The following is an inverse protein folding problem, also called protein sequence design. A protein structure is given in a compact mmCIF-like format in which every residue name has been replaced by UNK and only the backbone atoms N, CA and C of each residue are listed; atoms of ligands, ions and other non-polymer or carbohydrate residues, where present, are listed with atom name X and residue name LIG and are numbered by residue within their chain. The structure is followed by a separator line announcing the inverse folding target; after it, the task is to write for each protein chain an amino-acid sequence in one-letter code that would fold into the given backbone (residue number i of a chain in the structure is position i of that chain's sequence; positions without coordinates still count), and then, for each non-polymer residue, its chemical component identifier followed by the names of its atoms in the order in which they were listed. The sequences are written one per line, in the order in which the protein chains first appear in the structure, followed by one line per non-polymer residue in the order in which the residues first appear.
data_IF_491022447801
#
_entry.id   IF_491022447801
#
_cell.length_a   1.000
_cell.length_b   1.000
_cell.length_c   1.000
_cell.angle_alpha   90.00
_cell.angle_beta   90.00
_cell.angle_gamma   90.00
#
_symmetry.space_group_name_H-M   'P 1'
#
loop_
_entity.id
_entity.type
_entity.pdbx_description
1 polymer ?
#
# COMPACT_ATOMS: atom_id res chain seq x y z
N UNK A 1 -4.74 18.63 -23.54
CA UNK A 1 -4.09 20.13 -23.37
C UNK A 1 -3.16 19.53 -21.42
N UNK A 2 -1.70 19.66 -21.72
CA UNK A 2 -1.33 19.48 -20.90
C UNK A 2 -1.34 20.41 -19.52
N UNK A 3 -2.08 19.76 -18.28
CA UNK A 3 -2.12 20.38 -16.98
C UNK A 3 -1.11 20.92 -15.83
N UNK A 4 -0.64 21.52 -15.53
CA UNK A 4 0.22 22.51 -14.71
C UNK A 4 -0.17 21.77 -13.53
N UNK A 5 0.94 21.14 -13.38
CA UNK A 5 1.13 20.47 -11.67
C UNK A 5 1.23 21.56 -10.25
N UNK A 6 0.73 20.59 -9.13
CA UNK A 6 0.62 22.32 -8.25
C UNK A 6 1.73 22.79 -8.31
N UNK A 7 3.15 22.56 -8.26
CA UNK A 7 4.29 22.80 -8.17
C UNK A 7 4.57 24.17 -9.08
N UNK A 8 4.18 23.51 -10.11
CA UNK A 8 4.36 24.27 -11.70
C UNK A 8 3.46 25.57 -11.57
N UNK A 9 2.22 25.73 -11.07
CA UNK A 9 1.33 26.85 -10.67
C UNK A 9 2.12 27.51 -9.90
N UNK A 10 2.50 27.11 -8.72
CA UNK A 10 2.97 27.90 -7.42
C UNK A 10 4.57 28.73 -7.93
N UNK A 11 5.43 28.67 -9.14
CA UNK A 11 5.90 28.63 -9.79
C UNK A 11 5.68 29.40 -10.56
N UNK A 12 4.39 29.65 -11.76
CA UNK A 12 3.81 30.43 -12.55
C UNK A 12 3.47 31.57 -11.49
N UNK A 13 2.94 31.42 -10.54
CA UNK A 13 2.27 32.82 -9.79
C UNK A 13 3.94 33.45 -9.02
N UNK A 14 4.42 32.75 -8.53
CA UNK A 14 6.01 33.89 -8.44
C UNK A 14 6.28 34.41 -9.34
N UNK A 15 6.21 33.53 -10.99
CA UNK A 15 6.88 34.42 -12.20
C UNK A 15 5.90 35.70 -12.21
N UNK A 16 4.79 35.69 -12.59
CA UNK A 16 3.48 36.72 -12.82
C UNK A 16 3.80 37.87 -11.34
N UNK A 17 3.89 37.32 -9.98
CA UNK A 17 3.80 38.35 -8.91
C UNK A 17 5.44 39.16 -9.26
N UNK A 18 6.06 38.56 -10.14
CA UNK A 18 7.80 39.13 -10.11
C UNK A 18 7.61 40.09 -10.92
N UNK A 19 6.68 39.83 -11.42
CA UNK A 19 6.43 41.40 -13.07
C UNK A 19 6.39 40.43 -14.60
N UNK A 20 7.04 39.27 -14.41
CA UNK A 20 6.93 38.71 -15.78
C UNK A 20 5.60 39.21 -16.61
N UNK A 21 5.30 38.64 -17.60
CA UNK A 21 4.32 38.76 -18.50
C UNK A 21 3.75 37.16 -18.83
N UNK A 22 2.06 37.07 -18.91
CA UNK A 22 1.91 36.05 -19.02
C UNK A 22 2.29 35.39 -19.46
N UNK A 23 2.45 35.36 -21.02
CA UNK A 23 3.06 35.01 -22.13
C UNK A 23 4.12 34.40 -22.02
N UNK A 24 5.23 34.74 -21.27
CA UNK A 24 6.23 34.46 -21.61
C UNK A 24 6.55 33.20 -20.18
N UNK A 25 5.75 33.52 -19.16
CA UNK A 25 5.74 32.39 -18.41
C UNK A 25 5.10 31.21 -18.94
N UNK A 26 3.59 31.75 -19.75
CA UNK A 26 2.70 30.00 -20.58
C UNK A 26 4.06 29.75 -21.41
N UNK A 27 4.84 30.26 -22.23
CA UNK A 27 5.87 29.68 -22.76
C UNK A 27 6.98 28.90 -22.36
N UNK A 28 7.38 29.14 -21.21
CA UNK A 28 8.51 28.44 -19.99
C UNK A 28 7.59 27.36 -19.57
N UNK A 29 6.40 27.13 -19.41
CA UNK A 29 5.93 25.68 -19.52
C UNK A 29 4.89 25.23 -20.55
N UNK A 30 5.35 25.10 -21.30
CA UNK A 30 5.05 25.21 -22.76
C UNK A 30 3.35 24.90 -22.64
N UNK A 31 2.48 25.74 -22.43
CA UNK A 31 1.11 25.90 -22.18
C UNK A 31 0.37 27.19 -22.43
N UNK A 32 -1.08 27.01 -22.72
CA UNK A 32 -1.32 28.59 -23.54
C UNK A 32 -1.45 29.89 -22.46
N UNK A 33 -1.18 30.58 -22.97
CA UNK A 33 -1.48 32.01 -22.06
C UNK A 33 -2.94 31.91 -21.25
N UNK A 34 -3.98 31.30 -22.02
CA UNK A 34 -4.86 31.11 -21.48
C UNK A 34 -4.94 30.33 -19.71
N UNK A 35 -4.39 29.76 -20.19
CA UNK A 35 -4.02 29.06 -18.48
C UNK A 35 -3.58 29.80 -17.64
N UNK A 36 -2.39 30.47 -17.89
CA UNK A 36 -1.84 31.58 -16.72
C UNK A 36 -3.24 32.36 -16.11
N UNK A 37 -3.58 32.84 -17.97
CA UNK A 37 -4.73 33.91 -17.06
C UNK A 37 -5.96 33.57 -16.33
N UNK A 38 -6.53 32.54 -16.46
CA UNK A 38 -7.32 31.73 -15.55
C UNK A 38 -7.08 31.30 -14.34
N UNK A 39 -5.49 30.92 -13.97
CA UNK A 39 -4.97 30.36 -13.17
C UNK A 39 -4.74 31.94 -11.83
N UNK A 40 -4.23 32.85 -12.40
CA UNK A 40 -3.95 34.15 -11.88
C UNK A 40 -5.36 34.43 -11.29
N UNK A 41 -6.71 34.68 -12.40
CA UNK A 41 -7.83 35.09 -11.86
C UNK A 41 -8.61 33.89 -11.13
N UNK A 42 -8.20 32.76 -10.90
CA UNK A 42 -8.67 31.91 -9.42
C UNK A 42 -8.04 32.34 -8.46
N UNK A 43 -6.81 32.55 -8.58
CA UNK A 43 -5.21 32.80 -7.61
C UNK A 43 -6.11 33.87 -6.96
N UNK A 44 -6.68 35.17 -7.67
CA UNK A 44 -7.11 36.51 -7.28
C UNK A 44 -8.70 36.17 -6.56
N UNK A 45 -9.48 35.56 -6.66
CA UNK A 45 -10.48 35.16 -6.23
C UNK A 45 -10.54 34.41 -5.20
N UNK A 46 -9.78 33.42 -5.07
CA UNK A 46 -10.04 32.49 -3.90
C UNK A 46 -8.42 32.16 -3.32
N UNK A 47 -7.62 32.75 -3.44
CA UNK A 47 -6.36 33.17 -2.26
C UNK A 47 -4.84 31.39 -2.53
N UNK A 48 -6.20 30.43 -3.65
CA UNK A 48 -5.00 29.61 -3.72
C UNK A 48 -5.19 28.87 -5.38
N UNK A 49 -3.76 28.65 -5.50
CA UNK A 49 -3.43 27.89 -6.70
C UNK A 49 -4.22 26.06 -6.73
N UNK A 50 -4.57 25.25 -5.52
CA UNK A 50 -4.81 24.58 -5.66
C UNK A 50 -6.16 24.73 -6.91
N UNK A 51 -5.96 23.31 -7.62
CA UNK A 51 -7.33 22.68 -7.95
C UNK A 51 -8.64 22.53 -7.08
N UNK A 52 -9.97 22.96 -7.63
CA UNK A 52 -11.15 22.75 -6.67
C UNK A 52 -11.30 21.76 -6.84
N UNK A 53 -11.30 20.58 -5.65
CA UNK A 53 -12.08 19.44 -5.68
C UNK A 53 -13.31 19.05 -6.37
N UNK A 54 -13.14 18.31 -7.43
CA UNK A 54 -14.89 17.65 -8.15
C UNK A 54 -15.09 16.93 -7.55
N UNK A 55 -16.52 17.44 -7.40
CA UNK A 55 -17.93 16.94 -7.08
C UNK A 55 -17.75 15.38 -7.23
N UNK A 56 -17.50 15.05 -8.19
CA UNK A 56 -17.18 13.64 -8.73
C UNK A 56 -18.57 13.06 -9.39
N UNK A 57 -18.45 11.86 -9.94
CA UNK A 57 -19.76 11.13 -9.78
C UNK A 57 -21.05 10.85 -8.82
N UNK A 58 -21.96 11.37 -8.65
CA UNK A 58 -23.04 11.04 -7.39
C UNK A 58 -23.03 9.75 -6.95
N UNK A 59 -22.91 9.29 -5.59
CA UNK A 59 -23.32 8.18 -5.46
C UNK A 59 -24.49 7.04 -5.66
N UNK A 60 -24.58 6.12 -5.84
CA UNK A 60 -25.76 5.48 -6.39
C UNK A 60 -26.75 5.07 -4.80
N UNK A 61 -26.08 5.16 -3.93
CA UNK A 61 -26.69 4.87 -2.17
C UNK A 61 -26.56 6.57 -1.57
N UNK A 62 -27.75 6.54 -0.96
CA UNK A 62 -27.64 7.65 0.26
C UNK A 62 -27.39 7.17 1.96
N UNK A 63 -26.64 8.57 2.66
CA UNK A 63 -26.30 7.77 3.73
C UNK A 63 -27.29 6.78 4.70
N UNK A 64 -28.68 7.18 4.18
CA UNK A 64 -29.54 6.10 5.38
C UNK A 64 -29.21 4.67 4.73
N UNK A 65 -29.43 4.65 3.30
CA UNK A 65 -28.93 3.22 2.81
C UNK A 65 -27.57 2.36 3.29
N UNK A 66 -26.64 3.72 3.49
CA UNK A 66 -25.67 3.01 3.50
C UNK A 66 -25.60 2.68 5.30
N UNK A 67 -26.06 3.43 6.22
CA UNK A 67 -26.47 3.12 7.39
C UNK A 67 -27.36 1.61 7.75
N UNK A 68 -28.55 1.49 6.63
CA UNK A 68 -29.06 -0.12 6.66
C UNK A 68 -28.50 -0.90 6.61
N UNK A 69 -27.58 -0.68 5.28
CA UNK A 69 -26.93 -1.91 4.73
C UNK A 69 -25.53 -2.19 6.25
N UNK A 70 -24.84 -1.35 6.49
CA UNK A 70 -24.29 -1.35 7.89
C UNK A 70 -24.75 -2.30 8.99
N UNK A 71 -26.17 -1.85 9.50
CA UNK A 71 -26.54 -2.22 10.27
C UNK A 71 -27.05 -3.56 10.35
N UNK A 72 -27.63 -4.35 8.87
CA UNK A 72 -28.18 -5.25 8.52
C UNK A 72 -26.76 -6.57 8.28
N UNK A 73 -25.57 -6.01 8.58
CA UNK A 73 -24.65 -7.20 8.41
C UNK A 73 -23.81 -6.87 9.52
N UNK A 74 -24.11 -5.54 10.84
CA UNK A 74 -23.73 -6.17 11.84
C UNK A 74 -24.57 -7.24 12.81
N UNK A 75 -25.85 -7.25 12.37
CA UNK A 75 -26.08 -8.03 12.70
C UNK A 75 -26.98 -9.47 12.35
N UNK A 76 -26.57 -9.56 11.04
CA UNK A 76 -25.65 -10.95 10.54
C UNK A 76 -24.87 -10.60 9.65
N UNK A 77 -23.62 -11.01 10.00
CA UNK A 77 -22.45 -11.06 9.80
C UNK A 77 -22.47 -12.03 8.57
N UNK A 78 -22.80 -13.36 8.18
CA UNK A 78 -23.12 -14.27 7.34
C UNK A 78 -23.95 -13.85 6.24
N UNK A 79 -24.63 -13.11 6.01
CA UNK A 79 -25.61 -12.47 5.18
C UNK A 79 -24.98 -12.05 3.99
N UNK A 80 -25.36 -12.42 2.50
CA UNK A 80 -24.76 -12.34 1.30
C UNK A 80 -25.01 -11.19 1.32
N UNK A 81 -23.96 -10.10 0.42
CA UNK A 81 -24.69 -8.76 -0.22
C UNK A 81 -25.37 -8.35 -1.43
N UNK A 82 -25.28 -10.16 -1.78
CA UNK A 82 -26.61 -9.96 -3.10
C UNK A 82 -27.98 -10.00 -2.36
N UNK A 83 -28.43 -10.54 -1.38
CA UNK A 83 -29.51 -10.04 -0.43
C UNK A 83 -29.76 -9.12 -0.39
N UNK A 84 -28.77 -7.85 0.28
CA UNK A 84 -29.08 -7.04 0.71
C UNK A 84 -28.82 -5.47 -0.61
N UNK A 85 -28.44 -6.05 -1.66
CA UNK A 85 -28.28 -5.61 -3.33
C UNK A 85 -29.86 -5.54 -3.39
N UNK A 86 -30.26 -6.78 -3.34
CA UNK A 86 -31.68 -6.60 -4.17
C UNK A 86 -33.02 -5.98 -3.66
N UNK A 87 -32.55 -5.67 -2.25
CA UNK A 87 -33.25 -5.06 -1.66
C UNK A 87 -33.35 -3.61 -1.40
N UNK A 88 -32.48 -2.87 -1.94
CA UNK A 88 -31.93 -1.69 -1.73
C UNK A 88 -32.04 -0.70 -3.01
N UNK A 89 -32.84 0.25 -3.05
CA UNK A 89 -33.50 0.72 -4.36
C UNK A 89 -31.85 1.63 -4.90
N UNK A 90 -31.52 1.57 -6.11
CA UNK A 90 -30.17 2.56 -6.95
C UNK A 90 -30.91 3.85 -7.13
N UNK A 91 -29.75 4.96 -7.57
CA UNK A 91 -30.55 6.38 -7.97
C UNK A 91 -30.96 6.44 -9.06
N UNK A 92 -30.83 5.32 -10.02
CA UNK A 92 -31.07 5.39 -11.55
C UNK A 92 -31.53 4.05 -12.21
N UNK A 93 -31.68 2.94 -11.20
CA UNK A 93 -31.79 1.93 -11.22
C UNK A 93 -33.17 1.14 -10.04
N UNK A 94 -33.57 -0.03 -10.46
CA UNK A 94 -34.90 -0.15 -9.29
C UNK A 94 -33.74 -1.19 -8.34
N UNK A 95 -32.39 -1.68 -8.26
CA UNK A 95 -31.69 -2.10 -7.29
C UNK A 95 -30.27 -1.59 -7.80
N UNK A 96 -29.25 -1.91 -6.23
CA UNK A 96 -27.92 -1.62 -6.64
C UNK A 96 -27.12 -2.88 -6.89
N UNK A 97 -25.56 -2.43 -7.35
CA UNK A 97 -24.88 -4.41 -7.36
C UNK A 97 -24.47 -4.50 -5.87
N UNK A 98 -24.71 -5.90 -5.74
CA UNK A 98 -23.89 -6.68 -4.66
C UNK A 98 -22.32 -5.69 -4.67
N UNK A 99 -21.93 -5.54 -5.78
CA UNK A 99 -20.96 -4.65 -5.46
C UNK A 99 -20.59 -3.46 -4.42
N UNK A 100 -21.65 -2.71 -4.85
CA UNK A 100 -22.27 -1.10 -4.07
C UNK A 100 -21.89 -1.51 -3.02
N UNK A 101 -22.73 -2.94 -2.39
CA UNK A 101 -23.14 -3.25 -0.90
C UNK A 101 -21.70 -3.65 -0.50
N UNK A 102 -20.74 -3.94 -1.34
CA UNK A 102 -19.48 -4.72 -0.35
C UNK A 102 -18.18 -3.53 -0.63
N UNK A 103 -18.76 -2.62 -1.39
CA UNK A 103 -18.10 -0.86 -1.31
C UNK A 103 -18.27 -0.41 0.07
N UNK A 104 -19.36 -0.23 0.37
CA UNK A 104 -20.29 0.20 1.78
C UNK A 104 -19.57 -0.56 2.86
N UNK A 105 -19.55 -1.55 2.83
CA UNK A 105 -19.38 -2.39 3.93
C UNK A 105 -17.54 -2.17 4.01
N UNK A 106 -16.80 -2.47 3.00
CA UNK A 106 -15.91 -2.31 2.83
C UNK A 106 -15.13 -0.14 3.91
N UNK A 107 -16.25 0.79 3.33
CA UNK A 107 -15.87 2.34 3.83
C UNK A 107 -16.60 2.17 5.31
N UNK A 108 -17.36 1.49 6.27
CA UNK A 108 -17.57 1.45 6.80
C UNK A 108 -16.31 -0.28 7.84
N UNK A 109 -15.44 0.17 7.08
CA UNK A 109 -14.29 -0.51 8.08
C UNK A 109 -14.83 -2.35 7.98
N UNK A 110 -16.05 -2.96 7.34
CA UNK A 110 -16.68 -4.36 7.71
C UNK A 110 -16.04 -5.17 6.42
N UNK A 111 -14.91 -5.91 6.82
CA UNK A 111 -14.30 -6.83 5.58
C UNK A 111 -14.66 -8.28 5.94
N UNK A 112 -15.14 -8.73 5.27
CA UNK A 112 -14.88 -10.29 4.65
C UNK A 112 -13.95 -10.77 5.05
N UNK A 113 -13.36 -11.00 5.92
CA UNK A 113 -11.72 -12.00 5.88
C UNK A 113 -12.25 -13.53 6.12
N UNK A 114 -11.61 -14.60 5.48
CA UNK A 114 -11.51 -15.80 5.60
C UNK A 114 -10.41 -16.00 6.37
N UNK A 115 -10.36 -16.65 7.87
CA UNK A 115 -9.23 -17.09 8.17
C UNK A 115 -8.60 -17.86 7.70
N UNK A 116 -7.20 -17.80 7.47
CA UNK A 116 -6.55 -18.52 6.61
C UNK A 116 -6.23 -20.01 7.88
N UNK A 117 -7.00 -21.15 6.84
CA UNK A 117 -6.77 -22.44 7.57
C UNK A 117 -5.88 -22.86 7.38
N UNK A 118 -4.22 -22.51 8.28
CA UNK A 118 -3.26 -23.10 7.70
C UNK A 118 -2.95 -25.03 8.91
N UNK A 119 -2.67 -25.43 7.97
CA UNK A 119 -2.53 -27.02 8.61
C UNK A 119 -2.01 -27.04 9.75
N UNK A 120 -3.10 -28.05 10.82
CA UNK A 120 -2.40 -28.57 11.93
C UNK A 120 -1.09 -29.02 12.15
N UNK A 121 -0.42 -27.98 12.75
CA UNK A 121 0.97 -29.12 13.28
C UNK A 121 0.84 -30.09 13.95
N UNK A 122 1.04 -31.44 13.66
CA UNK A 122 1.15 -32.91 14.56
C UNK A 122 2.25 -32.48 15.73
N UNK A 123 2.30 -33.48 16.60
CA UNK A 123 3.15 -33.20 17.44
C UNK A 123 4.65 -33.95 16.95
N UNK A 124 4.71 -34.72 15.77
CA UNK A 124 5.72 -34.99 15.26
C UNK A 124 6.40 -33.53 13.87
N UNK A 125 5.89 -32.77 13.87
CA UNK A 125 5.77 -31.49 13.25
C UNK A 125 6.65 -30.29 14.51
N UNK A 126 6.04 -30.44 15.20
CA UNK A 126 6.83 -29.40 16.51
C UNK A 126 7.71 -30.20 16.68
N UNK A 127 8.28 -31.62 16.86
CA UNK A 127 9.66 -32.26 17.29
C UNK A 127 10.39 -31.95 16.25
N UNK A 128 10.01 -32.10 14.68
CA UNK A 128 10.82 -31.90 14.15
C UNK A 128 11.78 -30.23 13.90
N UNK A 129 10.86 -29.73 13.84
CA UNK A 129 10.78 -27.91 14.11
C UNK A 129 11.94 -27.43 15.22
N UNK A 130 11.58 -27.83 16.50
CA UNK A 130 12.24 -27.87 17.25
C UNK A 130 14.01 -28.61 16.97
N UNK A 131 14.13 -29.60 16.35
CA UNK A 131 15.01 -30.07 16.33
C UNK A 131 16.30 -29.50 15.17
N UNK A 132 15.25 -28.93 14.14
CA UNK A 132 15.81 -28.11 13.16
C UNK A 132 16.35 -26.17 13.77
N UNK A 133 15.38 -26.22 14.50
CA UNK A 133 15.80 -24.73 15.58
C UNK A 133 17.47 -24.74 16.04
N UNK A 134 17.07 -26.21 16.98
CA UNK A 134 18.35 -26.62 17.67
C UNK A 134 19.85 -26.66 16.95
N UNK A 135 19.29 -27.63 15.85
CA UNK A 135 20.37 -27.48 14.45
C UNK A 135 20.71 -26.48 14.08
N UNK A 136 20.30 -25.75 13.41
CA UNK A 136 20.43 -24.65 12.82
C UNK A 136 21.31 -23.52 13.55
N UNK A 137 21.07 -23.02 14.60
CA UNK A 137 22.60 -22.54 15.62
C UNK A 137 23.65 -23.12 15.30
N UNK A 138 23.95 -24.15 15.26
CA UNK A 138 25.11 -25.29 15.19
C UNK A 138 25.81 -25.31 14.02
N UNK A 139 24.99 -24.49 13.29
CA UNK A 139 25.79 -25.17 11.71
C UNK A 139 26.66 -23.78 11.32
N UNK A 140 27.96 -23.94 10.51
CA UNK A 140 28.80 -23.25 10.36
C UNK A 140 28.61 -22.53 9.07
N UNK A 141 28.99 -21.28 8.77
CA UNK A 141 28.57 -20.57 7.60
C UNK A 141 28.63 -21.20 6.71
N UNK A 142 28.06 -21.07 5.80
CA UNK A 142 28.38 -21.94 4.34
C UNK A 142 28.32 -20.35 2.94
N UNK A 143 29.50 -19.83 2.70
CA UNK A 143 29.71 -19.06 1.68
C UNK A 143 28.96 -19.06 -0.01
N UNK A 144 29.59 -20.56 -0.03
CA UNK A 144 28.60 -21.54 -1.31
C UNK A 144 29.51 -20.26 -2.42
N UNK A 145 29.62 -20.82 -3.57
CA UNK A 145 30.09 -20.41 -4.83
C UNK A 145 28.55 -19.86 -5.86
N UNK A 146 28.42 -19.01 -6.44
CA UNK A 146 27.57 -18.56 -7.02
C UNK A 146 27.61 -18.44 -8.96
N UNK A 147 27.37 -19.04 -10.00
CA UNK A 147 27.62 -18.76 -11.10
C UNK A 147 28.40 -17.40 -11.38
N UNK A 148 29.04 -17.60 -12.53
CA UNK A 148 29.81 -15.92 -12.98
C UNK A 148 28.89 -14.66 -13.17
N UNK A 149 29.43 -14.00 -12.60
CA UNK A 149 28.19 -12.54 -12.56
C UNK A 149 27.17 -12.52 -11.84
N UNK A 150 26.85 -13.36 -10.80
CA UNK A 150 26.14 -13.35 -9.64
C UNK A 150 26.84 -12.36 -8.22
N UNK A 151 25.80 -12.01 -7.31
CA UNK A 151 26.57 -10.81 -6.47
C UNK A 151 26.86 -11.34 -5.15
N UNK A 152 27.81 -11.40 -4.44
CA UNK A 152 28.00 -11.70 -3.05
C UNK A 152 27.38 -10.86 -2.58
N UNK A 153 26.65 -11.29 -1.12
CA UNK A 153 25.81 -10.53 -0.25
C UNK A 153 25.96 -10.28 1.12
N UNK A 154 26.48 -9.37 2.06
CA UNK A 154 26.63 -9.52 3.13
C UNK A 154 25.46 -10.19 4.06
N UNK A 155 25.98 -11.37 5.24
CA UNK A 155 24.92 -12.35 5.84
C UNK A 155 25.62 -12.12 6.77
N UNK A 156 24.56 -12.48 8.03
CA UNK A 156 25.05 -12.82 9.87
C UNK A 156 24.47 -14.31 9.73
N UNK A 157 25.56 -14.72 10.63
CA UNK A 157 25.18 -16.17 11.01
C UNK A 157 25.46 -16.34 12.43
N UNK A 158 24.64 -16.89 13.17
CA UNK A 158 25.45 -17.60 14.62
C UNK A 158 26.20 -18.47 14.86
N UNK A 159 27.08 -17.84 15.49
CA UNK A 159 28.59 -18.53 16.04
C UNK A 159 28.38 -19.53 17.91
N UNK A 160 28.13 -20.67 17.32
CA UNK A 160 27.61 -21.22 18.62
C UNK A 160 29.06 -21.63 19.60
N UNK A 161 30.18 -21.26 19.10
CA UNK A 161 31.25 -21.02 19.51
C UNK A 161 31.73 -19.53 20.67
N UNK A 162 31.07 -18.25 20.00
CA UNK A 162 31.08 -17.07 20.88
C UNK A 162 30.36 -16.61 20.79
N UNK A 163 29.05 -17.55 20.96
CA UNK A 163 27.36 -17.15 21.42
C UNK A 163 27.02 -16.23 20.75
N UNK A 164 27.51 -15.49 19.65
CA UNK A 164 26.96 -14.39 18.96
C UNK A 164 27.08 -14.26 17.62
N UNK A 165 25.99 -13.37 16.99
CA UNK A 165 25.84 -13.15 15.45
C UNK A 165 26.41 -12.58 14.60
N UNK A 166 27.54 -13.30 14.00
CA UNK A 166 28.73 -12.79 12.95
C UNK A 166 28.19 -12.56 11.94
N UNK A 167 29.17 -11.66 11.16
CA UNK A 167 28.73 -11.40 10.12
C UNK A 167 30.01 -12.04 9.08
N UNK A 168 28.88 -12.70 7.66
CA UNK A 168 29.98 -13.66 6.75
C UNK A 168 29.38 -13.03 5.43
N UNK A 169 30.70 -13.64 4.18
CA UNK A 169 29.59 -13.45 3.14
C UNK A 169 29.39 -14.10 2.55
N UNK A 170 28.27 -14.08 1.85
CA UNK A 170 27.37 -15.37 1.54
C UNK A 170 27.21 -14.81 -0.06
N UNK A 171 27.51 -15.69 -0.84
CA UNK A 171 27.37 -16.14 -2.08
C UNK A 171 25.71 -17.11 -2.74
N UNK A 172 25.91 -18.83 -2.94
CA UNK A 172 25.00 -19.33 -3.45
C UNK A 172 24.77 -20.93 -2.61
N UNK A 173 23.93 -21.48 -2.33
CA UNK A 173 23.73 -22.43 -1.89
C UNK A 173 24.37 -23.12 -0.61
N UNK A 174 23.89 -21.64 0.56
CA UNK A 174 24.48 -21.94 1.63
C UNK A 174 22.98 -22.87 2.79
N UNK A 175 23.46 -22.87 4.32
CA UNK A 175 22.99 -23.34 4.96
C UNK A 175 21.83 -22.29 5.48
N UNK A 176 20.46 -23.10 6.44
CA UNK A 176 19.47 -22.04 7.35
C UNK A 176 20.29 -21.07 8.27
N UNK A 177 21.58 -21.48 8.94
CA UNK A 177 22.28 -20.38 9.56
C UNK A 177 22.83 -18.91 8.99
N UNK A 178 22.10 -18.58 8.08
CA UNK A 178 22.42 -17.08 7.18
C UNK A 178 20.98 -16.57 7.57
N UNK A 179 21.33 -15.05 8.06
CA UNK A 179 20.14 -14.30 8.58
C UNK A 179 20.73 -13.10 7.57
N UNK A 180 19.51 -12.38 7.31
CA UNK A 180 19.64 -10.86 6.12
C UNK A 180 20.11 -9.49 7.65
N UNK A 181 19.58 -9.63 8.62
CA UNK A 181 20.19 -8.94 9.78
C UNK A 181 20.53 -9.76 11.01
N UNK A 182 21.12 -9.04 11.85
CA UNK A 182 21.58 -9.07 13.08
C UNK A 182 20.65 -9.53 13.86
N UNK A 183 19.33 -8.47 13.90
CA UNK A 183 18.29 -9.04 14.50
C UNK A 183 17.78 -10.29 14.48
N UNK A 184 17.20 -10.26 13.28
CA UNK A 184 16.95 -11.92 12.40
C UNK A 184 17.56 -13.11 13.19
N UNK A 185 18.86 -12.74 13.28
CA UNK A 185 19.98 -13.91 13.81
C UNK A 185 19.76 -14.16 15.20
N UNK A 186 19.98 -13.18 16.10
CA UNK A 186 19.19 -12.37 17.53
C UNK A 186 17.78 -13.08 17.81
N UNK A 187 17.45 -13.19 17.17
CA UNK A 187 15.20 -13.52 17.23
C UNK A 187 15.81 -14.64 17.13
N UNK A 188 16.24 -15.51 16.27
CA UNK A 188 16.69 -16.83 15.90
C UNK A 188 17.40 -17.69 17.03
N UNK A 189 18.39 -17.11 16.86
CA UNK A 189 19.39 -18.01 17.63
C UNK A 189 19.50 -17.55 19.46
N UNK A 190 19.65 -18.29 20.42
CA UNK A 190 19.71 -17.50 21.76
C UNK A 190 21.20 -16.69 21.88
#
# INVERSE_FOLDING_TARGET
MPLLRQNERDIAVGMVQAGMRHIDVANNFGVSKLTITRLMSRLRQTGSSNDRPRSGRPRETTLRQDRRIRFTHLRDRFLPATITARQTPGRHNPRISAQTVRNRLRAAGLRSRRPVLRAILKQRHWTARLRWANALCKLEPVTGRCRQGSASFQRFYYNSKTGQCEQFIYGCGGNDNNFQSIAECQAACP
#
